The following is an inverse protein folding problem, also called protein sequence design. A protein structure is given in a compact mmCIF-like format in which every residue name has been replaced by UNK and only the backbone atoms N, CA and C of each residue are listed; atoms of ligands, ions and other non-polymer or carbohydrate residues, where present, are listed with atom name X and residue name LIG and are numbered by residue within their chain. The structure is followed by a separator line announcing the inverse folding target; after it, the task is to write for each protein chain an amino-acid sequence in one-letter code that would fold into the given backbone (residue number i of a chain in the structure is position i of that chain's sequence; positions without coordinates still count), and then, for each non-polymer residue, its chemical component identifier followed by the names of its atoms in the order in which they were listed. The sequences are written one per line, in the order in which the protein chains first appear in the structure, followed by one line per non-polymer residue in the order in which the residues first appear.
data_IF_764567775804
#
_entry.id   IF_764567775804
#
_cell.length_a   1.000
_cell.length_b   1.000
_cell.length_c   1.000
_cell.angle_alpha   90.00
_cell.angle_beta   90.00
_cell.angle_gamma   90.00
#
_symmetry.space_group_name_H-M   'P 1'
#
loop_
_entity.id
_entity.type
_entity.pdbx_description
1 polymer ?
#
# COMPACT_ATOMS: atom_id res chain seq x y z
N UNK A 1 -13.10 9.61 -3.26
CA UNK A 1 -11.81 9.27 -4.40
C UNK A 1 -12.07 7.43 -4.14
N UNK A 2 -10.99 7.12 -5.43
CA UNK A 2 -11.39 5.29 -4.92
C UNK A 2 -9.57 5.38 -5.73
N UNK A 3 -8.42 5.09 -4.92
CA UNK A 3 -7.37 4.67 -5.05
C UNK A 3 -6.98 3.06 -5.62
N UNK A 4 -6.42 2.52 -6.73
CA UNK A 4 -6.39 1.33 -7.01
C UNK A 4 -5.04 1.15 -7.11
N UNK A 5 -4.19 0.35 -5.77
CA UNK A 5 -2.73 -0.26 -5.39
C UNK A 5 -2.09 -0.57 -6.15
N UNK A 6 -2.82 -1.73 -7.18
CA UNK A 6 -2.61 -2.42 -8.09
C UNK A 6 -1.88 -1.78 -9.57
N UNK A 7 -2.28 -0.62 -9.67
CA UNK A 7 -1.83 0.62 -10.51
C UNK A 7 -3.06 0.33 -11.93
N UNK A 8 -2.37 0.81 -12.81
CA UNK A 8 -3.16 0.52 -14.23
C UNK A 8 -2.10 0.24 -15.31
N UNK A 9 -2.97 0.00 -16.13
CA UNK A 9 -2.51 -0.97 -17.59
C UNK A 9 -3.69 -0.98 -18.68
N UNK A 10 -3.39 -1.36 -20.06
CA UNK A 10 -3.93 -1.45 -21.09
C UNK A 10 -5.41 -2.17 -20.43
N UNK A 11 -5.72 -3.26 -19.51
CA UNK A 11 -6.63 -4.06 -19.72
C UNK A 11 -7.33 -2.67 -18.84
N UNK A 12 -7.28 -2.44 -18.17
CA UNK A 12 -8.02 -1.87 -17.01
C UNK A 12 -8.26 -0.22 -17.10
N UNK A 13 -7.80 0.14 -18.20
CA UNK A 13 -7.44 1.81 -18.48
C UNK A 13 -9.13 2.83 -19.00
N UNK A 14 -10.21 1.60 -18.95
CA UNK A 14 -11.38 2.07 -19.49
C UNK A 14 -12.24 1.62 -18.32
N UNK A 15 -12.22 0.94 -17.24
CA UNK A 15 -12.73 0.85 -16.02
C UNK A 15 -12.29 2.37 -15.11
N UNK A 16 -10.79 2.98 -15.57
CA UNK A 16 -10.20 4.51 -14.76
C UNK A 16 -10.59 5.02 -15.34
N UNK A 17 -11.02 5.43 -16.49
CA UNK A 17 -11.73 6.10 -17.26
C UNK A 17 -13.19 6.42 -16.58
N UNK A 18 -13.94 5.32 -16.90
CA UNK A 18 -15.72 5.07 -16.82
C UNK A 18 -15.75 5.62 -14.94
N UNK A 19 -15.02 5.13 -14.30
CA UNK A 19 -15.31 5.35 -12.70
C UNK A 19 -14.08 6.32 -12.16
N UNK A 20 -13.36 7.20 -13.03
CA UNK A 20 -12.78 8.26 -12.12
C UNK A 20 -11.52 7.58 -11.18
N UNK A 21 -11.44 6.84 -11.35
CA UNK A 21 -10.22 5.49 -10.57
C UNK A 21 -8.58 6.43 -10.70
N UNK A 22 -8.34 6.33 -9.58
CA UNK A 22 -7.07 6.94 -9.13
C UNK A 22 -5.68 5.94 -9.41
N UNK A 23 -4.59 5.55 -10.10
CA UNK A 23 -3.93 4.06 -10.10
C UNK A 23 -2.79 5.20 -9.11
N UNK A 24 -2.33 4.20 -8.77
CA UNK A 24 -1.03 3.75 -7.65
C UNK A 24 0.05 3.64 -8.75
N UNK A 25 0.97 4.55 -9.41
CA UNK A 25 2.28 4.14 -9.89
C UNK A 25 3.47 3.64 -9.13
N UNK A 26 3.67 2.01 -9.38
CA UNK A 26 4.62 2.12 -8.43
C UNK A 26 6.04 1.09 -9.25
N UNK A 27 6.24 1.79 -10.73
CA UNK A 27 7.42 1.61 -11.37
C UNK A 27 7.51 2.34 -12.41
N UNK A 28 8.79 2.80 -13.16
CA UNK A 28 9.49 3.78 -13.93
C UNK A 28 8.12 3.19 -15.50
N UNK A 29 8.61 1.65 -15.38
CA UNK A 29 7.84 1.71 -16.52
C UNK A 29 5.88 1.68 -17.45
N UNK A 30 5.24 1.59 -15.41
CA UNK A 30 3.68 1.79 -15.40
C UNK A 30 3.82 3.25 -15.60
N UNK A 31 4.54 4.18 -15.70
CA UNK A 31 4.47 5.67 -15.34
C UNK A 31 5.09 6.49 -16.80
N UNK A 32 5.93 5.69 -17.33
CA UNK A 32 6.12 5.48 -19.09
C UNK A 32 4.66 5.84 -19.75
N UNK A 33 4.57 4.15 -19.52
CA UNK A 33 2.96 3.90 -19.89
C UNK A 33 1.56 4.83 -19.54
N UNK A 34 1.18 5.63 -18.50
CA UNK A 34 0.80 6.73 -17.73
C UNK A 34 1.23 7.69 -18.22
N UNK A 35 1.94 8.17 -18.78
CA UNK A 35 2.32 9.13 -19.83
C UNK A 35 1.55 9.47 -21.16
N UNK A 36 1.60 8.69 -21.89
CA UNK A 36 1.15 8.42 -22.82
C UNK A 36 -0.58 7.83 -22.83
N UNK A 37 -1.01 7.52 -21.89
CA UNK A 37 -2.27 7.28 -21.86
C UNK A 37 -3.05 8.01 -20.62
N UNK A 38 -2.86 9.51 -20.30
CA UNK A 38 -3.03 9.45 -19.76
C UNK A 38 -5.14 10.01 -19.61
N UNK A 39 -5.17 10.11 -18.28
CA UNK A 39 -7.03 10.48 -18.15
C UNK A 39 -7.13 11.64 -17.87
N UNK A 40 -7.91 12.30 -18.07
CA UNK A 40 -8.30 13.93 -18.22
C UNK A 40 -9.09 14.31 -16.74
N UNK A 41 -8.47 15.36 -15.80
CA UNK A 41 -8.59 15.56 -14.90
C UNK A 41 -8.16 14.48 -13.50
N UNK A 42 -7.69 13.27 -13.91
CA UNK A 42 -7.07 12.29 -12.94
C UNK A 42 -5.15 12.76 -12.77
N UNK A 43 -4.82 13.07 -11.24
CA UNK A 43 -3.45 12.56 -11.08
C UNK A 43 -2.91 11.65 -10.22
N UNK A 44 -2.16 10.80 -10.81
CA UNK A 44 -1.67 9.55 -10.38
C UNK A 44 -1.06 9.68 -8.71
N UNK A 45 -1.04 8.48 -7.83
CA UNK A 45 -0.30 8.74 -7.02
C UNK A 45 0.90 7.92 -7.05
N UNK A 46 2.36 8.63 -6.56
CA UNK A 46 3.48 8.18 -6.79
C UNK A 46 3.61 6.62 -5.70
N UNK A 47 4.04 5.66 -5.28
CA UNK A 47 4.36 4.79 -4.31
C UNK A 47 6.02 4.66 -4.64
N UNK A 48 6.55 4.99 -3.63
CA UNK A 48 8.38 4.68 -3.23
C UNK A 48 8.63 3.71 -2.47
N UNK A 49 9.85 3.27 -2.73
CA UNK A 49 10.23 1.81 -2.34
C UNK A 49 11.21 2.75 -0.80
N UNK A 50 10.57 2.08 0.02
CA UNK A 50 11.65 2.22 1.29
C UNK A 50 12.27 0.79 2.28
N UNK A 51 12.02 -0.22 1.93
CA UNK A 51 12.58 -1.08 2.30
C UNK A 51 11.73 -2.24 1.91
N UNK A 52 10.65 -2.62 0.93
CA UNK A 52 9.95 -3.86 1.39
C UNK A 52 10.22 -4.60 0.27
N UNK A 53 10.67 -3.91 -0.51
CA UNK A 53 11.33 -4.54 -2.16
C UNK A 53 10.35 -4.94 -2.53
N UNK A 54 9.18 -4.83 -2.82
CA UNK A 54 7.83 -5.40 -3.75
C UNK A 54 7.65 -5.00 -4.85
N UNK A 55 7.52 -3.19 -4.91
CA UNK A 55 6.68 -1.95 -5.90
C UNK A 55 7.28 -1.13 -5.03
N UNK A 56 7.21 -0.21 -5.52
CA UNK A 56 7.77 1.73 -5.99
C UNK A 56 9.09 1.64 -6.25
N UNK A 57 9.39 2.99 -6.84
CA UNK A 57 10.48 3.32 -7.52
C UNK A 57 11.31 3.52 -6.05
N UNK A 58 12.32 3.41 -6.80
CA UNK A 58 13.64 3.45 -6.02
C UNK A 58 14.21 4.74 -6.25
N UNK A 59 15.09 5.35 -5.74
CA UNK A 59 15.60 6.65 -5.51
C UNK A 59 16.03 7.00 -6.25
N UNK A 60 17.09 5.79 -7.19
CA UNK A 60 17.63 5.99 -8.48
C UNK A 60 16.79 6.04 -9.76
N UNK A 61 15.44 5.91 -9.36
CA UNK A 61 14.55 6.09 -10.61
C UNK A 61 14.27 7.49 -9.83
N UNK A 62 13.64 7.95 -8.51
CA UNK A 62 12.62 9.42 -8.94
C UNK A 62 14.32 10.33 -9.15
N UNK A 63 15.78 10.21 -9.34
CA UNK A 63 16.43 11.18 -9.26
C UNK A 63 16.29 11.19 -11.06
N UNK A 64 15.95 10.70 -11.66
CA UNK A 64 15.48 10.44 -13.40
C UNK A 64 14.58 11.43 -13.96
N UNK A 65 12.66 11.62 -12.94
CA UNK A 65 12.04 12.04 -12.78
C UNK A 65 12.54 14.09 -12.75
N UNK A 66 11.89 14.24 -13.89
CA UNK A 66 11.75 15.95 -14.57
C UNK A 66 11.19 16.51 -13.09
N UNK A 67 10.82 18.18 -12.97
CA UNK A 67 10.20 18.41 -12.06
C UNK A 67 8.58 18.51 -12.56
N UNK A 68 8.73 18.54 -14.25
CA UNK A 68 7.22 18.13 -14.93
C UNK A 68 6.53 16.65 -14.57
N UNK A 69 7.47 15.58 -14.67
CA UNK A 69 6.94 14.63 -14.15
C UNK A 69 6.46 14.26 -12.78
N UNK A 70 7.38 15.13 -11.97
CA UNK A 70 7.12 14.77 -10.53
C UNK A 70 5.81 15.67 -10.18
N UNK A 71 5.14 17.18 -10.74
CA UNK A 71 4.22 17.45 -10.80
C UNK A 71 2.82 16.54 -10.95
N UNK A 72 3.07 15.59 -11.93
CA UNK A 72 2.11 15.07 -12.18
C UNK A 72 1.28 14.04 -10.84
N UNK A 73 1.96 13.90 -10.34
CA UNK A 73 1.65 13.26 -8.62
C UNK A 73 0.95 14.35 -8.06
N UNK A 74 -0.11 13.05 -7.56
CA UNK A 74 -1.31 13.97 -6.29
C UNK A 74 -0.41 13.76 -5.17
N UNK A 75 0.22 12.40 -4.66
CA UNK A 75 0.26 11.26 -3.19
C UNK A 75 1.48 11.25 -3.22
N UNK A 76 2.18 10.76 -2.49
CA UNK A 76 3.26 9.91 -2.10
C UNK A 76 2.89 8.63 -1.34
N UNK A 77 2.84 7.76 -1.82
CA UNK A 77 3.04 6.66 -0.37
C UNK A 77 3.70 5.93 -0.51
N UNK A 78 4.05 4.68 0.58
CA UNK A 78 4.81 3.62 0.60
C UNK A 78 4.43 2.59 1.62
N UNK A 79 5.03 1.61 2.05
CA UNK A 79 4.16 0.20 2.52
C UNK A 79 5.27 -0.12 3.72
N UNK A 80 4.94 -0.33 4.92
CA UNK A 80 6.22 -1.03 6.25
C UNK A 80 5.70 -2.31 5.96
N UNK A 81 7.14 -2.85 5.59
CA UNK A 81 7.48 -4.46 6.07
C UNK A 81 6.84 -5.43 6.95
N UNK A 82 7.08 -4.51 8.09
CA UNK A 82 7.41 -5.33 9.89
C UNK A 82 6.70 -4.34 10.76
N UNK A 83 5.17 -4.07 9.60
CA UNK A 83 4.42 -2.85 11.13
C UNK A 83 3.67 -3.72 11.99
N UNK A 84 3.45 -5.20 11.78
CA UNK A 84 2.52 -6.12 12.77
C UNK A 84 4.12 -6.52 14.16
N UNK A 85 5.13 -6.51 13.68
CA UNK A 85 6.32 -6.21 14.84
C UNK A 85 6.51 -4.89 15.79
N UNK A 86 6.19 -3.97 16.00
CA UNK A 86 6.26 -3.48 16.86
C UNK A 86 7.92 -2.49 17.05
N UNK A 87 8.63 -3.20 17.79
CA UNK A 87 10.20 -3.23 17.94
C UNK A 87 10.64 -3.35 17.04
N UNK A 88 10.86 -3.98 15.48
CA UNK A 88 11.25 -4.31 14.64
C UNK A 88 11.81 -2.98 13.87
N UNK A 89 13.19 -2.98 13.95
CA UNK A 89 13.98 -2.14 13.53
C UNK A 89 13.66 -1.44 11.79
N UNK A 90 13.53 -2.16 11.35
CA UNK A 90 12.51 -1.61 10.06
C UNK A 90 11.72 -0.52 9.99
N UNK A 91 11.03 -0.98 10.87
CA UNK A 91 9.92 0.07 10.84
C UNK A 91 10.37 1.94 10.78
N UNK A 92 11.24 2.07 11.89
CA UNK A 92 11.97 2.82 11.87
C UNK A 92 12.55 3.52 10.72
N UNK A 93 13.51 2.79 10.10
CA UNK A 93 14.31 2.62 9.04
C UNK A 93 13.27 2.98 7.96
N UNK A 94 12.20 2.08 7.56
CA UNK A 94 11.56 2.98 6.24
C UNK A 94 10.73 4.26 6.82
N UNK A 95 10.56 4.61 8.10
CA UNK A 95 10.16 5.88 8.53
C UNK A 95 11.47 7.27 8.03
N UNK A 96 12.38 6.44 8.40
CA UNK A 96 12.88 7.81 8.08
C UNK A 96 13.48 7.84 6.60
N UNK A 97 13.52 6.92 5.91
CA UNK A 97 13.40 6.58 4.27
C UNK A 97 12.86 7.83 3.54
N UNK A 98 11.18 7.17 3.83
CA UNK A 98 9.96 7.84 3.52
C UNK A 98 10.61 8.91 3.70
N UNK A 99 10.69 9.95 5.09
CA UNK A 99 10.58 11.20 5.15
C UNK A 99 11.71 11.47 4.43
N UNK A 100 12.69 11.01 4.05
CA UNK A 100 13.87 11.99 3.44
C UNK A 100 13.29 11.64 1.92
N UNK A 101 12.50 10.84 1.42
CA UNK A 101 12.31 10.90 0.23
C UNK A 101 11.24 11.65 -0.39
N UNK A 102 10.30 11.69 0.74
CA UNK A 102 9.20 12.89 0.67
C UNK A 102 9.76 14.16 0.62
N UNK A 103 10.83 14.26 1.25
CA UNK A 103 11.40 16.08 2.02
C UNK A 103 11.95 16.41 0.48
N UNK A 104 13.02 15.13 -0.07
CA UNK A 104 13.75 15.75 -1.15
C UNK A 104 12.96 15.92 -2.34
N UNK A 105 11.87 15.06 -2.78
CA UNK A 105 11.03 14.90 -4.02
C UNK A 105 10.01 15.32 -4.36
N UNK A 106 9.69 15.50 -2.89
CA UNK A 106 7.96 15.83 -2.92
C UNK A 106 7.36 16.76 -1.73
N UNK A 107 8.20 17.64 -1.58
CA UNK A 107 7.95 18.02 -0.12
C UNK A 107 6.54 18.43 -0.21
N UNK A 108 5.77 18.68 -1.28
CA UNK A 108 4.22 19.73 -1.39
C UNK A 108 3.52 18.86 -1.43
N UNK A 109 3.41 17.29 -1.35
CA UNK A 109 2.27 16.63 -1.82
C UNK A 109 2.08 15.85 -0.29
N UNK A 110 1.18 15.30 -0.13
CA UNK A 110 0.15 14.21 0.33
C UNK A 110 1.01 13.37 0.98
N UNK A 111 0.83 12.76 2.06
CA UNK A 111 1.46 11.85 2.55
C UNK A 111 0.52 10.01 2.97
N UNK A 112 0.80 9.22 2.61
CA UNK A 112 0.48 7.66 2.89
C UNK A 112 1.65 6.80 3.34
N UNK A 113 1.98 6.29 4.59
CA UNK A 113 2.71 5.27 4.91
C UNK A 113 1.85 3.92 5.35
N UNK A 114 0.92 4.22 6.44
CA UNK A 114 0.64 3.15 7.19
C UNK A 114 -0.86 2.60 6.46
N UNK A 115 -0.25 1.04 6.62
CA UNK A 115 -1.71 0.45 6.01
C UNK A 115 -2.64 -0.08 7.48
N UNK A 116 -2.98 -1.15 7.45
CA UNK A 116 -4.07 -1.40 9.66
C UNK A 116 -2.79 -1.69 10.01
N UNK A 117 -1.85 -2.41 10.04
CA UNK A 117 -0.32 -2.39 11.16
C UNK A 117 -0.12 -0.94 11.66
N UNK A 118 0.25 -0.84 10.72
CA UNK A 118 1.31 0.22 10.56
C UNK A 118 0.74 1.81 11.89
N UNK A 119 -0.45 1.68 11.16
CA UNK A 119 -1.45 2.61 11.86
C UNK A 119 -1.64 2.94 13.86
N UNK A 120 -1.32 1.90 14.06
CA UNK A 120 -0.89 0.98 15.76
C UNK A 120 0.63 1.48 15.86
N UNK A 121 1.46 1.80 15.00
CA UNK A 121 2.85 1.81 15.19
C UNK A 121 2.91 3.42 16.26
N UNK A 122 2.63 4.49 16.21
CA UNK A 122 2.78 5.51 16.15
C UNK A 122 1.89 6.86 15.36
N UNK A 123 1.72 8.21 16.16
CA UNK A 123 0.94 9.35 14.96
C UNK A 123 2.30 9.92 14.00
N UNK A 124 3.26 9.37 14.13
CA UNK A 124 4.77 9.69 13.15
C UNK A 124 4.07 8.27 12.21
N UNK A 125 4.17 7.84 11.82
CA UNK A 125 3.37 6.59 11.28
C UNK A 125 2.11 6.76 10.16
N UNK A 126 1.34 8.17 10.62
CA UNK A 126 0.29 7.96 10.08
C UNK A 126 -0.26 8.92 8.21
N UNK A 127 1.24 9.97 8.97
CA UNK A 127 1.05 10.77 7.84
C UNK A 127 -0.30 11.56 7.47
N UNK A 128 -0.73 12.33 6.28
CA UNK A 128 -2.28 12.69 5.90
C UNK A 128 -2.92 11.61 5.42
N UNK A 129 -2.28 10.15 5.53
CA UNK A 129 -3.68 9.29 4.99
C UNK A 129 -2.90 7.65 5.64
N UNK A 130 -3.94 7.16 6.31
CA UNK A 130 -3.81 5.63 6.70
C UNK A 130 -4.77 4.68 5.34
N UNK A 131 -4.29 3.30 5.36
CA UNK A 131 -4.93 2.53 4.88
C UNK A 131 -5.58 1.15 5.07
N UNK A 132 -6.45 1.42 5.81
CA UNK A 132 -7.47 0.41 6.85
C UNK A 132 -7.96 -0.72 5.20
N UNK A 133 -7.24 -1.80 6.34
CA UNK A 133 -7.70 -3.25 5.18
C UNK A 133 -8.08 -4.37 6.04
N UNK A 134 -7.01 -4.75 6.90
CA UNK A 134 -7.90 -6.03 7.49
C UNK A 134 -8.21 -5.72 8.65
N UNK A 135 -7.56 -4.38 9.53
CA UNK A 135 -8.70 -3.79 10.47
C UNK A 135 -9.66 -3.74 10.42
N UNK A 136 -10.28 -3.43 9.15
CA UNK A 136 -11.70 -3.38 8.93
C UNK A 136 -12.51 -4.16 9.12
N UNK A 137 -12.10 -5.73 9.21
CA UNK A 137 -12.51 -6.83 9.44
C UNK A 137 -12.35 -7.64 10.21
N UNK A 138 -11.50 -6.71 11.71
CA UNK A 138 -12.12 -6.98 12.73
C UNK A 138 -10.70 -8.18 13.21
N UNK A 139 -9.56 -8.24 12.05
CA UNK A 139 -8.67 -8.83 12.20
C UNK A 139 -7.63 -8.31 13.15
N UNK A 140 -7.31 -8.41 14.34
CA UNK A 140 -5.65 -8.06 15.24
C UNK A 140 -4.87 -7.34 13.92
N UNK A 141 -4.11 -6.94 13.79
CA UNK A 141 -3.07 -6.02 13.00
C UNK A 141 -1.49 -6.05 13.76
N UNK A 142 -2.02 -5.80 14.92
CA UNK A 142 -1.50 -5.48 15.53
C UNK A 142 -1.28 -5.99 17.21
N UNK A 143 -0.73 -7.38 17.21
CA UNK A 143 -0.58 -8.63 17.81
C UNK A 143 -0.24 -8.25 19.21
N UNK A 144 0.62 -6.90 19.52
CA UNK A 144 1.66 -6.71 20.56
C UNK A 144 0.30 -5.81 21.41
N UNK A 145 -0.66 -5.60 21.61
CA UNK A 145 -1.85 -4.87 21.70
C UNK A 145 -3.25 -5.85 22.02
N UNK A 146 -4.27 -5.56 22.65
CA UNK A 146 -5.18 -5.69 22.62
C UNK A 146 -6.29 -4.89 21.68
N UNK A 147 -6.67 -6.24 20.65
CA UNK A 147 -7.68 -6.14 19.91
C UNK A 147 -8.87 -4.88 19.88
N UNK A 148 -8.86 -3.57 19.67
CA UNK A 148 -10.03 -3.21 19.69
C UNK A 148 -10.72 -3.10 18.65
N UNK A 149 -11.22 -3.59 17.61
CA UNK A 149 -11.52 -4.29 15.94
C UNK A 149 -12.29 -5.29 16.24
N UNK A 150 -13.81 -5.25 16.03
CA UNK A 150 -15.03 -6.11 16.28
C UNK A 150 -14.95 -6.98 14.81
N UNK A 151 -15.24 -8.47 14.79
CA UNK A 151 -15.42 -8.92 13.77
C UNK A 151 -16.47 -8.87 13.14
N UNK A 152 -16.66 -8.46 11.68
CA UNK A 152 -17.48 -7.86 10.54
C UNK A 152 -18.08 -8.84 9.92
N UNK A 153 -17.14 -9.62 9.58
CA UNK A 153 -17.09 -11.00 9.09
C UNK A 153 -17.17 -12.14 9.61
N UNK A 154 -18.13 -13.49 8.77
CA UNK A 154 -18.25 -14.89 9.39
C UNK A 154 -17.77 -15.85 8.06
N UNK A 155 -17.04 -16.68 8.02
CA UNK A 155 -16.85 -17.34 6.70
C UNK A 155 -17.23 -18.80 7.61
N UNK A 156 -18.23 -19.27 6.83
CA UNK A 156 -18.65 -20.99 7.15
C UNK A 156 -18.73 -21.84 6.02
N UNK A 157 -17.97 -22.90 6.30
CA UNK A 157 -17.69 -23.72 5.30
C UNK A 157 -18.69 -25.13 6.29
N UNK A 158 -19.74 -26.00 4.82
CA UNK A 158 -20.13 -27.16 6.11
C UNK A 158 -18.77 -28.09 6.09
N UNK A 159 -19.28 -29.54 6.85
CA UNK A 159 -18.42 -30.48 7.26
C UNK A 159 -19.04 -31.44 6.22
N UNK A 160 -18.31 -31.67 5.07
CA UNK A 160 -18.44 -32.52 3.82
C UNK A 160 -18.34 -33.75 4.16
N UNK A 161 -16.97 -34.78 5.08
CA UNK A 161 -17.08 -35.65 5.47
C UNK A 161 -16.25 -35.62 6.95
N UNK A 162 -16.59 -37.02 8.01
CA UNK A 162 -15.55 -36.98 8.90
C UNK A 162 -15.53 -38.62 8.62
N UNK A 163 -14.34 -38.90 8.80
CA UNK A 163 -13.91 -40.27 8.67
C UNK A 163 -12.84 -40.82 9.85
N UNK A 164 -13.09 -42.24 10.43
CA UNK A 164 -12.24 -42.69 11.53
C UNK A 164 -10.87 -43.06 9.93
N UNK A 165 -9.61 -42.87 11.21
CA UNK A 165 -8.11 -43.32 10.19
C UNK A 165 -7.65 -44.41 11.48
N UNK A 166 -7.42 -45.13 10.62
CA UNK A 166 -6.81 -46.26 12.15
C UNK A 166 -5.20 -45.01 12.08
N UNK A 167 -4.41 -46.09 13.05
CA UNK A 167 -2.89 -45.73 13.69
C UNK A 167 -1.91 -45.90 12.50
N UNK A 168 -1.41 -44.20 12.00
CA UNK A 168 -0.32 -44.50 11.04
C UNK A 168 -1.31 -44.46 9.56
N UNK A 169 -2.41 -43.79 9.09
CA UNK A 169 -2.48 -42.99 7.78
C UNK A 169 -2.52 -42.27 8.25
N UNK A 170 -2.09 -41.69 6.33
CA UNK A 170 -1.82 -40.54 6.16
C UNK A 170 -2.48 -39.87 5.65
N UNK A 171 -2.94 -38.43 5.48
CA UNK A 171 -4.30 -37.42 5.29
C UNK A 171 -3.35 -36.28 4.61
#
# INVERSE_FOLDING_TARGET
AIYVLQGIGEDSVDSFRRWRLIPVIGSPEMFAWWKENRIEGIKPVIQVETGLNRLGFRETDLEKLSDADKNEFSMILSHLACADAKEHFMNQHQLDNFRRLKEKYFPKLPASLSASDGTFLGAEYQWDMVRLGAAMYGINTAPYRENQMKSVVTVKAPVLQIADLPKGAFV
#
